data_IF_853709078954
#
_entry.id   IF_853709078954
#
_cell.length_a   1.000
_cell.length_b   1.000
_cell.length_c   1.000
_cell.angle_alpha   90.00
_cell.angle_beta   90.00
_cell.angle_gamma   90.00
#
_symmetry.space_group_name_H-M   'P 1'
#
loop_
_entity.id
_entity.type
_entity.pdbx_description
1 polymer ?
#
# COMPACT_ATOMS: atom_id res chain seq x y z
N UNK A 1 4.04 -11.40 12.20
CA UNK A 1 2.70 -10.35 11.31
C UNK A 1 3.72 -8.65 11.32
N UNK A 2 3.13 -8.11 10.20
CA UNK A 2 3.90 -7.23 9.29
C UNK A 2 3.35 -6.18 9.36
N UNK A 3 3.83 -4.78 9.52
CA UNK A 3 3.15 -3.49 8.98
C UNK A 3 3.49 -3.43 7.24
N UNK A 4 2.30 -2.96 6.72
CA UNK A 4 2.15 -2.15 5.83
C UNK A 4 1.86 -0.79 5.77
N UNK A 5 2.78 -0.51 4.55
CA UNK A 5 3.24 0.70 4.48
C UNK A 5 2.52 1.09 2.93
N UNK A 6 2.10 3.08 2.85
CA UNK A 6 0.91 3.02 2.03
C UNK A 6 1.35 4.54 1.95
N UNK A 7 1.09 4.65 0.48
CA UNK A 7 0.48 6.31 -0.18
C UNK A 7 -0.51 6.30 -0.48
N UNK A 8 -1.47 6.99 0.54
CA UNK A 8 -3.18 7.18 0.28
C UNK A 8 -3.55 8.43 0.41
N UNK A 9 -4.35 8.69 -1.05
CA UNK A 9 -5.04 9.96 -1.36
C UNK A 9 -5.35 10.23 -0.12
N UNK A 10 -4.90 11.74 -0.35
CA UNK A 10 -5.99 12.61 0.65
C UNK A 10 -7.11 12.95 0.20
N UNK A 11 -8.06 12.70 0.23
CA UNK A 11 -9.61 13.43 -0.05
C UNK A 11 -10.08 14.49 0.61
N UNK A 12 -9.89 15.65 -0.15
CA UNK A 12 -10.18 17.12 0.44
C UNK A 12 -11.61 17.12 0.88
N UNK A 13 -11.63 17.87 1.75
CA UNK A 13 -13.10 18.43 2.41
C UNK A 13 -14.16 18.44 1.04
N UNK A 14 -14.10 19.38 0.14
CA UNK A 14 -15.00 19.95 -0.89
C UNK A 14 -15.48 18.43 -1.45
N UNK A 15 -14.32 17.14 -2.10
CA UNK A 15 -15.06 16.37 -2.64
C UNK A 15 -15.84 15.30 -1.27
N UNK A 16 -15.53 15.19 0.16
CA UNK A 16 -16.18 14.72 0.72
C UNK A 16 -17.68 15.31 0.90
N UNK A 17 -17.99 16.61 0.39
CA UNK A 17 -19.50 17.21 1.24
C UNK A 17 -19.98 17.18 -0.63
N UNK A 18 -19.35 16.90 -1.85
CA UNK A 18 -19.91 16.97 -2.95
C UNK A 18 -20.05 15.67 -2.98
N UNK A 19 -19.33 14.40 -2.49
CA UNK A 19 -19.99 12.99 -2.08
C UNK A 19 -21.17 12.68 -1.32
N UNK A 20 -20.89 13.57 0.06
CA UNK A 20 -22.41 13.71 0.63
C UNK A 20 -23.34 14.43 -0.01
N UNK A 21 -23.26 15.35 -0.79
CA UNK A 21 -24.34 15.97 -1.84
C UNK A 21 -24.88 15.06 -2.65
N UNK A 22 -24.30 14.64 -3.39
CA UNK A 22 -24.65 13.28 -4.56
C UNK A 22 -25.53 12.21 -3.73
N UNK A 23 -25.13 11.52 -2.48
CA UNK A 23 -25.51 11.04 -1.71
C UNK A 23 -27.05 10.95 -1.26
N UNK A 24 -27.05 12.24 -1.02
CA UNK A 24 -28.41 13.16 -0.37
C UNK A 24 -29.51 13.79 -1.84
N UNK A 25 -29.09 13.29 -2.90
CA UNK A 25 -30.06 13.48 -3.96
C UNK A 25 -30.24 11.95 -4.40
N UNK A 26 -29.48 11.06 -4.58
CA UNK A 26 -29.89 9.94 -4.81
C UNK A 26 -30.90 9.77 -3.44
N UNK A 27 -30.90 9.23 -2.67
CA UNK A 27 -31.53 9.29 -1.22
C UNK A 27 -32.89 9.70 -1.50
N UNK A 28 -33.21 10.77 -1.69
CA UNK A 28 -34.32 11.61 -2.18
C UNK A 28 -34.78 10.95 -3.44
N UNK A 29 -34.73 10.02 -4.43
CA UNK A 29 -35.11 9.58 -5.24
C UNK A 29 -35.60 8.29 -5.30
N UNK A 30 -34.92 7.26 -3.74
CA UNK A 30 -35.23 6.25 -3.36
C UNK A 30 -36.52 5.94 -3.06
N UNK A 31 -37.25 4.65 -3.28
CA UNK A 31 -38.41 4.64 -4.06
C UNK A 31 -38.99 3.21 -2.88
N UNK A 32 -37.64 2.25 -2.79
CA UNK A 32 -37.85 1.23 -2.57
C UNK A 32 -36.53 0.74 -1.80
N UNK A 33 -36.27 -0.16 -0.44
CA UNK A 33 -34.99 -0.55 -0.39
C UNK A 33 -34.08 -1.16 -1.32
N UNK A 34 -34.45 -1.49 -1.83
CA UNK A 34 -33.25 -2.20 -3.53
C UNK A 34 -32.68 -1.13 -4.20
N UNK A 35 -33.43 0.08 -4.07
CA UNK A 35 -32.48 1.53 -4.51
C UNK A 35 -31.81 1.85 -3.54
N UNK A 36 -31.84 1.77 -2.33
CA UNK A 36 -32.03 1.93 -1.29
C UNK A 36 -29.93 1.37 -1.00
N UNK A 37 -29.98 -0.06 -1.05
CA UNK A 37 -28.88 -0.26 -1.49
C UNK A 37 -27.75 -0.73 -2.35
N UNK A 38 -28.31 -0.32 -3.74
CA UNK A 38 -27.77 0.15 -4.96
C UNK A 38 -26.83 1.18 -4.92
N UNK A 39 -27.98 2.73 -3.93
CA UNK A 39 -27.21 3.65 -3.70
C UNK A 39 -25.67 3.70 -2.59
N UNK A 40 -26.26 2.76 -1.70
CA UNK A 40 -24.80 2.43 -1.02
C UNK A 40 -24.00 1.84 -1.17
N UNK A 41 -24.39 1.18 -1.96
CA UNK A 41 -23.00 0.09 -2.90
C UNK A 41 -22.41 0.63 -3.99
N UNK A 42 -23.47 2.20 -4.72
CA UNK A 42 -22.26 2.75 -5.48
C UNK A 42 -21.61 3.68 -4.70
N UNK A 43 -22.29 3.76 -3.38
CA UNK A 43 -21.03 5.11 -3.13
C UNK A 43 -20.34 4.55 -2.75
N UNK A 44 -20.23 3.71 -1.70
CA UNK A 44 -18.95 2.29 -1.35
C UNK A 44 -17.90 2.34 -2.77
N UNK A 45 -18.15 2.21 -3.65
CA UNK A 45 -17.59 2.31 -5.16
C UNK A 45 -16.96 3.81 -5.09
N UNK A 46 -17.33 4.37 -5.70
CA UNK A 46 -17.00 5.68 -5.55
C UNK A 46 -16.05 6.18 -4.61
N UNK A 47 -16.69 6.19 -3.17
CA UNK A 47 -15.32 6.33 -1.89
C UNK A 47 -14.12 5.76 -2.03
N UNK A 48 -14.02 4.30 -2.39
CA UNK A 48 -13.22 3.57 -2.79
C UNK A 48 -12.24 4.20 -3.59
N UNK A 49 -12.96 4.87 -4.71
CA UNK A 49 -11.89 5.47 -5.84
C UNK A 49 -11.37 6.70 -5.55
N UNK A 50 -11.89 7.33 -4.71
CA UNK A 50 -11.74 8.27 -3.92
C UNK A 50 -10.17 8.17 -2.43
N UNK A 51 -10.20 6.87 -2.50
CA UNK A 51 -9.30 6.53 -1.46
C UNK A 51 -8.18 5.51 -1.83
N UNK A 52 -7.62 5.91 -3.06
CA UNK A 52 -6.26 5.29 -3.74
C UNK A 52 -5.51 5.00 -2.72
N UNK A 53 -4.86 4.10 -2.32
CA UNK A 53 -3.54 3.82 -1.55
C UNK A 53 -2.75 2.85 -2.47
N UNK A 54 -2.02 3.50 -2.35
CA UNK A 54 -0.54 2.32 -3.01
C UNK A 54 0.16 1.87 -2.22
N UNK A 55 0.34 0.38 -1.88
CA UNK A 55 1.10 0.05 -1.04
C UNK A 55 2.75 0.22 -1.52
N UNK A 56 3.49 0.27 -0.56
CA UNK A 56 4.77 1.11 -0.47
C UNK A 56 5.63 -0.57 -0.44
N UNK A 57 5.82 -0.79 0.84
CA UNK A 57 6.40 -2.07 2.05
C UNK A 57 5.67 -2.34 2.56
N UNK A 58 6.43 -3.84 2.93
CA UNK A 58 5.98 -4.71 4.29
C UNK A 58 6.95 -4.99 5.46
N UNK A 59 6.87 -4.40 6.91
CA UNK A 59 7.95 -4.14 7.41
C UNK A 59 7.69 -5.40 8.52
N UNK A 60 8.37 -6.38 8.62
CA UNK A 60 7.91 -7.85 9.31
C UNK A 60 8.87 -8.01 10.32
N UNK A 61 8.93 -8.20 11.17
CA UNK A 61 10.02 -8.79 12.33
C UNK A 61 10.73 -9.82 11.95
N UNK A 62 11.97 -9.37 11.84
CA UNK A 62 12.95 -11.04 11.74
C UNK A 62 13.37 -10.82 10.02
N UNK A 63 12.70 -9.91 9.55
CA UNK A 63 12.72 -9.78 8.17
C UNK A 63 13.33 -8.60 7.48
N UNK A 64 14.06 -8.72 6.25
CA UNK A 64 14.45 -7.56 5.79
C UNK A 64 12.67 -6.58 5.23
N UNK A 65 13.02 -5.27 5.13
CA UNK A 65 11.74 -4.78 4.26
C UNK A 65 11.87 -5.09 2.82
N UNK A 66 10.44 -5.57 2.50
CA UNK A 66 9.69 -5.98 1.03
C UNK A 66 9.44 -5.05 0.89
N UNK A 67 9.71 -4.10 -0.72
CA UNK A 67 9.18 -3.46 -1.48
C UNK A 67 8.22 -3.89 -2.10
N UNK A 68 7.26 -3.14 -2.67
CA UNK A 68 6.21 -3.12 -3.74
C UNK A 68 6.84 -2.89 -5.07
N UNK A 69 6.85 -3.93 -5.88
CA UNK A 69 7.59 -3.15 -7.44
C UNK A 69 6.21 -2.77 -8.15
N UNK A 70 6.62 -1.43 -8.27
CA UNK A 70 5.30 -1.03 -9.44
C UNK A 70 5.63 0.08 -10.61
N UNK A 71 6.47 -0.84 -11.10
CA UNK A 71 6.99 -0.53 -12.74
C UNK A 71 6.38 0.69 -13.50
N UNK A 72 4.99 0.53 -13.45
CA UNK A 72 4.28 1.67 -13.75
C UNK A 72 4.35 3.15 -13.33
N UNK A 73 4.82 3.44 -12.33
CA UNK A 73 5.02 4.85 -11.10
C UNK A 73 6.32 4.59 -11.04
N UNK A 74 7.23 3.60 -10.74
CA UNK A 74 8.77 3.66 -10.04
C UNK A 74 9.36 2.90 -10.62
N UNK A 75 11.05 2.71 -11.04
CA UNK A 75 11.97 2.08 -10.98
C UNK A 75 12.33 1.25 -9.56
N UNK A 76 12.54 0.11 -9.57
CA UNK A 76 12.84 -0.88 -8.24
C UNK A 76 14.03 0.02 -7.56
N UNK A 77 14.38 1.22 -7.73
CA UNK A 77 15.52 1.30 -7.10
C UNK A 77 15.05 2.56 -6.05
N UNK A 78 15.89 2.59 -4.77
CA UNK A 78 15.89 3.64 -3.65
C UNK A 78 15.16 4.87 -4.22
N UNK A 79 16.10 5.66 -5.07
CA UNK A 79 16.22 6.50 -5.73
C UNK A 79 14.69 7.08 -6.10
N UNK A 80 14.61 6.13 -7.16
CA UNK A 80 13.11 6.38 -8.03
C UNK A 80 11.92 6.34 -7.24
N UNK A 81 12.04 5.17 -6.00
CA UNK A 81 10.90 4.96 -5.28
C UNK A 81 10.62 6.08 -4.42
N UNK A 82 11.84 6.27 -3.98
CA UNK A 82 11.78 8.20 -2.55
C UNK A 82 11.16 9.17 -3.52
N UNK A 83 12.01 9.20 -4.68
CA UNK A 83 11.68 10.67 -5.61
C UNK A 83 9.91 10.18 -6.17
N UNK A 84 9.37 9.03 -6.25
CA UNK A 84 8.40 9.51 -6.55
C UNK A 84 7.11 9.83 -5.34
N UNK A 85 7.71 8.95 -4.34
CA UNK A 85 6.97 9.70 -2.99
C UNK A 85 7.17 11.12 -2.11
N UNK A 86 8.12 11.79 -2.56
CA UNK A 86 8.32 12.84 -2.28
C UNK A 86 7.51 13.90 -3.10
N UNK A 87 7.40 13.40 -4.58
CA UNK A 87 6.61 14.10 -5.57
C UNK A 87 5.26 14.04 -5.28
N UNK A 88 4.29 12.88 -4.63
CA UNK A 88 3.22 12.75 -4.23
C UNK A 88 2.66 13.42 -3.18
N UNK A 89 3.64 13.08 -1.93
CA UNK A 89 3.66 14.20 -0.73
C UNK A 89 3.55 15.86 -1.25
N UNK A 90 4.61 15.89 -2.19
CA UNK A 90 4.65 17.76 -2.27
C UNK A 90 3.22 18.10 -3.10
N UNK A 91 2.99 17.55 -3.99
CA UNK A 91 1.68 17.65 -4.59
C UNK A 91 0.58 18.07 -3.29
N UNK A 92 0.27 17.71 -2.21
CA UNK A 92 -0.69 18.02 -1.29
C UNK A 92 -1.74 17.20 -1.73
N UNK A 93 -1.99 16.04 -2.46
CA UNK A 93 -2.91 15.47 -2.76
C UNK A 93 -2.62 13.72 -2.04
N UNK A 94 -1.54 13.64 -1.41
CA UNK A 94 -1.04 12.23 -1.11
C UNK A 94 -0.26 12.35 0.21
N UNK A 95 -0.35 11.50 1.48
CA UNK A 95 0.60 11.22 2.38
C UNK A 95 0.36 9.72 2.54
N UNK A 96 1.93 9.72 3.41
CA UNK A 96 2.30 8.27 3.91
C UNK A 96 1.57 7.89 4.85
N UNK A 97 1.59 6.74 4.76
CA UNK A 97 0.59 6.30 6.31
C UNK A 97 0.93 4.71 6.53
N UNK A 98 0.78 4.15 7.64
CA UNK A 98 1.05 2.87 8.09
C UNK A 98 -0.27 2.36 7.53
N UNK A 99 -0.70 0.93 7.94
CA UNK A 99 -2.16 0.36 7.32
C UNK A 99 -2.94 0.54 8.84
N UNK A 100 -2.24 1.50 9.87
CA UNK A 100 -3.36 1.27 11.36
C UNK A 100 -3.97 3.30 10.79
N UNK A 101 -3.38 4.01 9.46
CA UNK A 101 -3.66 5.38 9.15
C UNK A 101 -2.94 6.48 10.10
N UNK A 102 -1.51 5.87 10.74
CA UNK A 102 -0.61 6.23 11.72
C UNK A 102 0.13 6.99 10.61
N UNK A 103 0.64 8.56 10.58
CA UNK A 103 1.91 9.43 9.73
C UNK A 103 2.81 8.62 9.72
N UNK A 104 3.25 8.35 8.48
CA UNK A 104 5.04 7.67 8.54
C UNK A 104 5.71 8.62 7.21
N UNK A 105 7.12 8.61 7.70
CA UNK A 105 7.91 9.58 7.07
C UNK A 105 8.83 8.86 6.16
N UNK A 106 9.41 9.52 5.13
CA UNK A 106 10.53 8.91 4.70
C UNK A 106 11.70 8.51 5.39
N UNK A 107 12.02 9.23 6.05
CA UNK A 107 13.18 9.43 7.59
C UNK A 107 12.83 7.88 8.53
N UNK A 108 11.49 7.54 8.72
CA UNK A 108 10.92 6.74 9.50
C UNK A 108 11.34 5.65 8.84
N UNK A 109 11.39 5.33 7.09
CA UNK A 109 11.52 4.40 6.01
C UNK A 109 13.06 4.05 6.06
N UNK A 110 13.89 4.98 6.48
CA UNK A 110 15.34 4.97 6.62
C UNK A 110 15.43 4.53 7.64
N UNK A 111 15.21 4.55 8.89
CA UNK A 111 15.22 4.20 10.12
C UNK A 111 14.71 2.58 10.29
N UNK A 112 13.81 2.40 9.64
CA UNK A 112 13.09 0.98 9.77
C UNK A 112 14.14 -0.14 8.84
N UNK A 113 14.70 0.24 7.54
CA UNK A 113 15.74 -0.11 6.43
C UNK A 113 16.73 -0.62 7.49
N UNK A 114 17.27 0.73 7.74
CA UNK A 114 18.68 0.05 8.50
C UNK A 114 18.37 -0.88 9.72
N UNK A 115 16.76 -0.18 10.29
CA UNK A 115 17.10 -1.68 11.58
C UNK A 115 16.77 -3.20 11.28
N UNK A 116 15.89 -2.92 9.79
CA UNK A 116 15.78 -4.81 9.66
C UNK A 116 17.15 -5.30 8.47
N UNK A 117 17.84 -4.73 8.44
CA UNK A 117 18.77 -5.01 7.31
C UNK A 117 19.20 -5.95 7.52
N UNK A 118 19.29 -6.61 9.06
CA UNK A 118 20.36 -7.95 9.09
C UNK A 118 19.02 -8.93 9.31
N UNK A 119 17.92 -8.73 8.99
CA UNK A 119 16.36 -9.57 9.20
C UNK A 119 16.92 -10.77 7.67
N UNK A 120 15.97 -11.63 7.59
CA UNK A 120 15.57 -12.62 6.55
C UNK A 120 15.51 -11.99 5.66
N UNK A 121 16.54 -12.78 4.52
CA UNK A 121 16.28 -11.95 2.76
C UNK A 121 15.38 -13.30 2.42
N UNK A 122 15.27 -13.49 1.00
CA UNK A 122 14.55 -14.33 0.26
C UNK A 122 15.06 -15.68 0.04
N UNK A 123 16.15 -15.60 -0.04
CA UNK A 123 17.52 -16.66 -0.01
C UNK A 123 17.52 -17.43 1.03
N UNK A 124 17.68 -16.73 2.12
CA UNK A 124 17.50 -17.23 3.64
C UNK A 124 16.21 -18.02 4.14
N UNK A 125 15.10 -17.39 3.74
CA UNK A 125 13.86 -18.35 3.59
C UNK A 125 13.92 -19.38 3.14
N UNK A 126 13.93 -19.49 1.88
CA UNK A 126 14.01 -20.44 0.82
C UNK A 126 14.85 -21.65 1.33
N UNK A 127 16.09 -21.27 2.36
CA UNK A 127 17.14 -22.28 2.74
C UNK A 127 16.38 -22.74 4.12
N UNK A 128 15.71 -22.14 4.51
CA UNK A 128 15.06 -22.44 5.78
C UNK A 128 14.00 -23.04 5.76
N UNK A 129 13.06 -22.84 4.93
CA UNK A 129 12.00 -24.03 4.48
C UNK A 129 12.33 -25.24 3.79
N UNK A 130 12.89 -25.01 2.93
CA UNK A 130 13.73 -26.11 2.52
C UNK A 130 14.55 -27.54 3.64
N UNK A 131 14.82 -26.97 4.68
CA UNK A 131 16.00 -27.85 5.88
C UNK A 131 14.16 -28.63 6.98
N UNK A 132 13.28 -27.69 6.69
CA UNK A 132 12.28 -28.36 7.33
C UNK A 132 10.74 -28.74 6.84
N UNK A 133 11.71 -29.38 5.13
CA UNK A 133 10.98 -29.84 4.26
C UNK A 133 9.30 -29.32 4.00
N UNK A 134 9.49 -28.21 4.34
CA UNK A 134 7.86 -27.42 4.14
C UNK A 134 8.70 -26.39 3.07
N UNK A 135 8.71 -26.45 1.54
CA UNK A 135 9.03 -25.65 0.67
C UNK A 135 7.65 -25.61 -0.16
N UNK A 136 6.76 -24.53 -0.31
CA UNK A 136 5.65 -24.78 -0.61
C UNK A 136 5.72 -24.42 -1.68
N UNK A 137 6.81 -23.58 -2.79
CA UNK A 137 6.91 -22.71 -3.83
C UNK A 137 7.88 -22.66 -4.70
N UNK A 138 8.03 -22.96 -5.97
CA UNK A 138 9.10 -23.14 -6.30
C UNK A 138 9.14 -21.01 -7.78
N UNK A 139 8.34 -20.56 -7.36
CA UNK A 139 8.09 -19.55 -7.45
C UNK A 139 8.76 -18.18 -7.22
N UNK A 140 10.01 -17.47 -7.94
CA UNK A 140 10.26 -16.69 -7.19
C UNK A 140 9.82 -15.65 -7.39
N UNK A 141 8.94 -15.22 -6.34
CA UNK A 141 8.12 -13.98 -6.14
C UNK A 141 8.98 -12.41 -6.15
N UNK A 142 10.29 -12.76 -5.33
CA UNK A 142 10.70 -11.74 -4.26
C UNK A 142 11.98 -11.56 -5.55
N UNK A 143 12.32 -10.71 -5.50
CA UNK A 143 14.10 -10.26 -6.44
C UNK A 143 14.90 -8.93 -5.36
N UNK A 144 15.74 -9.45 -5.84
CA UNK A 144 16.88 -8.03 -5.42
C UNK A 144 17.13 -6.78 -6.25
N UNK A 145 16.66 -5.98 -5.80
CA UNK A 145 17.39 -4.69 -7.18
C UNK A 145 17.67 -3.69 -6.38
N UNK A 146 19.28 -2.64 -6.60
CA UNK A 146 19.50 -1.69 -5.78
C UNK A 146 19.75 -1.91 -4.42
N UNK A 147 20.03 -3.41 -4.06
CA UNK A 147 20.16 -3.83 -2.51
C UNK A 147 19.34 -4.50 -1.99
N UNK A 148 17.86 -3.87 -2.35
CA UNK A 148 16.39 -4.23 -1.93
C UNK A 148 15.90 -5.00 -2.10
N UNK A 149 15.15 -5.61 -1.32
CA UNK A 149 13.88 -6.97 -1.78
C UNK A 149 12.40 -6.32 -2.39
N UNK A 150 12.42 -6.47 -3.33
CA UNK A 150 11.30 -6.11 -4.24
C UNK A 150 10.65 -7.12 -4.38
N UNK A 151 8.71 -6.71 -4.42
CA UNK A 151 8.17 -8.63 -5.18
C UNK A 151 6.93 -7.55 -6.14
N UNK A 152 7.00 -8.12 -7.08
CA UNK A 152 5.87 -8.03 -8.07
C UNK A 152 4.40 -8.17 -7.58
N UNK A 153 3.78 -8.95 -6.17
CA UNK A 153 3.28 -9.50 -6.27
C UNK A 153 2.40 -8.36 -5.15
N UNK A 154 0.88 -8.33 -5.37
CA UNK A 154 0.23 -7.78 -4.06
C UNK A 154 0.29 -8.55 -2.82
N UNK A 155 1.19 -7.80 -1.75
CA UNK A 155 1.52 -8.83 -0.06
C UNK A 155 0.68 -7.42 0.54
N UNK A 156 -0.09 -6.76 0.43
CA UNK A 156 -0.38 -6.10 0.67
C UNK A 156 -1.97 -6.89 2.22
#
# INVERSE_FOLDING_TARGET
MGTNIYLSKIVSKEEIEETKRKLKEMADDVKSIYDLEDVISFLQVEYDEHEKEIHICKISYGWQLLFQANENLYDCTWESMTDYIRQAIDSGDWEMVDEYGNAYSLEDLKEDLEKHKDGFDHDSYIERMRKIGNYPYDDVIEFISDGLRWSHYDFS
#
